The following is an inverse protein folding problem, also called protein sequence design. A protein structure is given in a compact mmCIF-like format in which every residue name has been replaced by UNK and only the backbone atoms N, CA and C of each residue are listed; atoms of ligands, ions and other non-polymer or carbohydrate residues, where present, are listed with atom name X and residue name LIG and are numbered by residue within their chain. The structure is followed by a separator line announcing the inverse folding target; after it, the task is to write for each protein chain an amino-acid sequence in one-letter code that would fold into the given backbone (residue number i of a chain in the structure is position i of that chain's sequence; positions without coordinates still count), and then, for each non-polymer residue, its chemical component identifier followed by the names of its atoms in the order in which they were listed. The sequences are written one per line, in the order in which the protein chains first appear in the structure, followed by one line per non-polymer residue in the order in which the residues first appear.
data_IF_148203097786
#
_entry.id   IF_148203097786
#
_cell.length_a   1.000
_cell.length_b   1.000
_cell.length_c   1.000
_cell.angle_alpha   90.00
_cell.angle_beta   90.00
_cell.angle_gamma   90.00
#
_symmetry.space_group_name_H-M   'P 1'
#
loop_
_entity.id
_entity.type
_entity.pdbx_description
1 polymer ?
#
# COMPACT_ATOMS: atom_id res chain seq x y z
N UNK A 1 5.86 -2.79 -19.71
CA UNK A 1 6.41 -1.76 -20.48
C UNK A 1 5.78 -2.49 -21.98
N UNK A 2 5.26 -1.84 -22.88
CA UNK A 2 4.38 -2.04 -24.38
C UNK A 2 5.60 -1.73 -25.58
N UNK A 3 6.02 -2.48 -25.88
CA UNK A 3 6.65 -1.63 -27.18
C UNK A 3 5.83 -0.71 -27.88
N UNK A 4 6.58 0.07 -28.89
CA UNK A 4 5.96 1.49 -29.52
C UNK A 4 5.54 3.02 -28.90
N UNK A 5 6.42 3.09 -28.32
CA UNK A 5 6.26 4.29 -27.41
C UNK A 5 7.16 5.05 -28.00
N UNK A 6 6.61 6.25 -28.35
CA UNK A 6 7.45 7.40 -28.25
C UNK A 6 8.58 7.75 -27.76
N UNK A 7 9.80 8.09 -28.32
CA UNK A 7 11.36 8.18 -27.98
C UNK A 7 11.18 9.10 -26.23
N UNK A 8 11.65 8.60 -25.73
CA UNK A 8 11.71 9.08 -24.15
C UNK A 8 10.00 8.53 -23.22
N UNK A 9 9.24 8.09 -23.68
CA UNK A 9 8.32 7.49 -23.13
C UNK A 9 7.88 6.25 -22.96
N UNK A 10 7.72 5.57 -22.22
CA UNK A 10 6.84 4.34 -21.69
C UNK A 10 5.52 3.62 -22.05
N UNK A 11 4.86 2.64 -22.86
CA UNK A 11 3.46 2.51 -22.75
C UNK A 11 3.37 1.27 -21.72
N UNK A 12 2.47 2.05 -20.89
CA UNK A 12 1.84 0.82 -19.45
C UNK A 12 0.56 0.48 -19.39
N UNK A 13 0.52 -1.18 -19.09
CA UNK A 13 -1.03 -1.68 -19.57
C UNK A 13 -1.41 -2.11 -17.81
N UNK A 14 -2.58 -1.76 -17.73
CA UNK A 14 -3.26 -1.48 -16.46
C UNK A 14 -4.00 -2.63 -16.52
N UNK A 15 -4.08 -3.97 -15.95
CA UNK A 15 -5.29 -4.91 -15.66
C UNK A 15 -6.10 -4.92 -14.29
N UNK A 16 -7.16 -4.85 -14.21
CA UNK A 16 -8.16 -4.80 -13.23
C UNK A 16 -9.02 -5.88 -13.68
N UNK A 17 -8.99 -7.15 -12.83
CA UNK A 17 -10.08 -8.45 -12.77
C UNK A 17 -10.31 -8.33 -11.45
N UNK A 18 -11.78 -8.86 -11.99
CA UNK A 18 -12.75 -8.85 -10.79
C UNK A 18 -13.44 -10.29 -11.31
N UNK A 19 -13.78 -11.22 -9.67
CA UNK A 19 -14.33 -12.65 -10.58
C UNK A 19 -15.92 -12.42 -10.06
N UNK A 20 -16.38 -11.06 -9.77
CA UNK A 20 -18.08 -10.55 -9.73
C UNK A 20 -19.15 -11.35 -10.96
N UNK A 21 -20.18 -10.71 -10.76
CA UNK A 21 -21.19 -11.08 -11.43
C UNK A 21 -21.04 -10.69 -13.15
N UNK A 22 -19.83 -9.94 -13.43
CA UNK A 22 -19.96 -9.76 -14.88
C UNK A 22 -20.80 -8.56 -14.97
N UNK A 23 -20.53 -8.49 -16.59
CA UNK A 23 -21.76 -7.28 -17.09
C UNK A 23 -21.94 -7.60 -18.47
N UNK A 24 -23.20 -7.28 -18.64
CA UNK A 24 -24.12 -7.83 -19.93
C UNK A 24 -23.25 -7.22 -21.16
N UNK A 25 -23.69 -7.69 -22.33
CA UNK A 25 -23.02 -6.97 -23.30
C UNK A 25 -23.81 -5.69 -23.93
N UNK A 26 -25.02 -5.20 -23.71
CA UNK A 26 -25.75 -4.56 -24.00
C UNK A 26 -25.39 -3.11 -22.77
N UNK A 27 -24.81 -3.25 -21.97
CA UNK A 27 -24.89 -2.52 -20.72
C UNK A 27 -23.04 -2.14 -20.99
N UNK A 28 -22.22 -3.14 -21.50
CA UNK A 28 -20.83 -2.45 -21.50
C UNK A 28 -20.83 -2.26 -22.83
N UNK A 29 -22.06 -1.06 -23.66
CA UNK A 29 -21.89 0.09 -24.62
C UNK A 29 -22.05 1.13 -23.72
N UNK A 30 -22.29 1.30 -22.90
CA UNK A 30 -22.94 2.59 -22.24
C UNK A 30 -22.21 2.79 -20.48
N UNK A 31 -21.11 1.73 -20.60
CA UNK A 31 -20.16 2.03 -18.80
C UNK A 31 -20.03 3.10 -18.91
N UNK A 32 -19.50 3.28 -19.24
CA UNK A 32 -18.77 4.62 -19.67
C UNK A 32 -19.64 5.91 -19.61
N UNK A 33 -20.59 5.84 -19.70
CA UNK A 33 -21.94 7.17 -20.19
C UNK A 33 -22.02 7.66 -18.12
N UNK A 34 -22.36 9.20 -18.10
CA UNK A 34 -22.61 9.61 -16.69
C UNK A 34 -23.98 8.79 -16.42
N UNK A 35 -24.40 8.47 -14.95
CA UNK A 35 -25.64 7.87 -13.75
C UNK A 35 -25.92 7.06 -14.83
N UNK A 36 -25.15 5.85 -15.49
CA UNK A 36 -26.01 4.74 -15.83
C UNK A 36 -25.37 3.33 -15.22
N UNK A 37 -26.45 3.07 -14.76
CA UNK A 37 -26.75 1.39 -13.77
C UNK A 37 -26.94 0.69 -14.70
N UNK A 38 -26.65 -0.58 -14.37
CA UNK A 38 -27.40 -1.91 -14.49
C UNK A 38 -28.37 -1.95 -13.78
N UNK A 39 -29.78 -2.45 -14.64
CA UNK A 39 -30.96 -2.40 -13.64
C UNK A 39 -30.84 -3.86 -12.45
N UNK A 40 -30.14 -4.71 -13.03
CA UNK A 40 -29.86 -5.73 -12.13
C UNK A 40 -29.31 -5.53 -10.54
N UNK A 41 -28.25 -4.53 -10.96
CA UNK A 41 -27.81 -3.92 -9.70
C UNK A 41 -28.53 -3.43 -8.40
N UNK A 42 -29.64 -2.63 -9.13
CA UNK A 42 -30.75 -2.14 -7.95
C UNK A 42 -31.03 -2.98 -7.39
N UNK A 43 -31.22 -4.65 -7.83
CA UNK A 43 -31.71 -5.24 -6.51
C UNK A 43 -31.11 -6.01 -5.74
N UNK A 44 -29.57 -5.62 -6.28
CA UNK A 44 -28.92 -6.20 -4.96
C UNK A 44 -28.40 -5.08 -3.80
N UNK A 45 -29.12 -4.15 -3.89
CA UNK A 45 -28.81 -3.37 -2.80
C UNK A 45 -27.59 -2.06 -2.57
N UNK A 46 -26.31 -2.65 -4.06
CA UNK A 46 -25.35 -1.84 -4.02
C UNK A 46 -25.55 -0.28 -4.15
N UNK A 47 -25.35 0.13 -3.56
CA UNK A 47 -25.64 2.18 -3.43
C UNK A 47 -24.59 2.41 -4.31
N UNK A 48 -24.32 3.22 -5.65
CA UNK A 48 -23.57 3.88 -6.31
C UNK A 48 -23.73 5.55 -7.33
N UNK A 49 -23.57 5.96 -7.41
CA UNK A 49 -23.80 7.27 -8.11
C UNK A 49 -23.89 6.94 -9.67
N UNK A 50 -23.01 6.11 -10.02
CA UNK A 50 -22.95 5.91 -11.47
C UNK A 50 -22.08 7.24 -12.60
N UNK A 51 -21.13 7.41 -11.65
CA UNK A 51 -20.22 8.40 -12.17
C UNK A 51 -18.57 8.08 -11.92
N UNK A 52 -18.51 6.91 -11.32
CA UNK A 52 -16.94 6.36 -10.87
C UNK A 52 -16.27 6.20 -13.07
N UNK A 53 -17.17 5.13 -13.44
CA UNK A 53 -16.41 4.81 -14.36
C UNK A 53 -16.38 6.02 -15.93
N UNK A 54 -17.05 7.23 -15.86
CA UNK A 54 -17.34 7.97 -16.54
C UNK A 54 -16.47 8.51 -15.84
N UNK A 55 -15.71 8.89 -14.90
CA UNK A 55 -14.80 10.09 -14.31
C UNK A 55 -13.45 9.66 -14.83
N UNK A 56 -13.47 8.12 -14.51
CA UNK A 56 -12.11 7.29 -14.50
C UNK A 56 -11.97 7.56 -15.97
N UNK A 57 -13.17 7.41 -17.43
CA UNK A 57 -12.45 7.31 -18.89
C UNK A 57 -12.26 8.48 -19.11
N UNK A 58 -12.63 9.90 -18.32
CA UNK A 58 -12.20 11.00 -18.79
C UNK A 58 -11.02 11.62 -18.73
N UNK A 59 -10.61 10.94 -17.34
CA UNK A 59 -9.09 10.90 -16.85
C UNK A 59 -8.00 10.18 -17.66
N UNK A 60 -7.99 9.37 -17.73
CA UNK A 60 -7.53 8.45 -18.82
C UNK A 60 -7.13 9.01 -20.67
N UNK A 61 -8.66 9.27 -20.98
CA UNK A 61 -8.64 10.56 -22.02
C UNK A 61 -7.58 11.41 -21.91
N UNK A 62 -8.08 12.31 -20.71
CA UNK A 62 -6.91 13.58 -20.39
C UNK A 62 -5.41 13.26 -20.48
N UNK A 63 -5.08 12.06 -20.61
CA UNK A 63 -3.58 11.53 -19.93
C UNK A 63 -3.33 10.56 -21.23
N UNK A 64 -4.07 10.92 -22.33
CA UNK A 64 -3.95 10.27 -23.96
C UNK A 64 -3.89 8.96 -23.98
N UNK A 65 -4.59 8.35 -22.67
CA UNK A 65 -4.63 6.28 -22.66
C UNK A 65 -5.83 6.19 -23.92
N UNK A 66 -6.01 4.60 -23.24
CA UNK A 66 -7.08 4.02 -23.29
C UNK A 66 -7.68 3.15 -22.41
N UNK A 67 -9.09 2.81 -22.00
CA UNK A 67 -9.16 2.39 -21.77
C UNK A 67 -10.85 1.74 -22.10
N UNK A 68 -10.35 -0.01 -21.90
CA UNK A 68 -11.66 -0.78 -22.37
C UNK A 68 -11.58 -1.98 -21.48
N UNK A 69 -12.92 -2.71 -21.45
CA UNK A 69 -13.65 -3.37 -20.97
C UNK A 69 -13.71 -5.14 -21.58
N UNK A 70 -13.33 -5.86 -20.86
CA UNK A 70 -13.70 -7.30 -20.90
C UNK A 70 -14.48 -8.09 -20.10
N UNK A 71 -15.66 -8.40 -20.37
CA UNK A 71 -16.87 -8.75 -19.15
C UNK A 71 -17.34 -9.97 -19.54
N UNK A 72 -17.89 -11.16 -18.75
CA UNK A 72 -18.96 -12.03 -19.60
C UNK A 72 -19.85 -12.63 -18.08
N UNK A 73 -21.22 -12.20 -18.11
CA UNK A 73 -22.07 -12.24 -17.25
C UNK A 73 -22.00 -13.92 -16.41
N UNK A 74 -21.48 -13.86 -15.04
CA UNK A 74 -21.34 -14.85 -14.06
C UNK A 74 -19.76 -14.98 -14.10
N UNK A 75 -18.43 -14.27 -14.83
CA UNK A 75 -17.70 -14.48 -14.68
C UNK A 75 -16.39 -13.13 -14.59
N UNK A 76 -17.18 -12.45 -14.25
CA UNK A 76 -16.54 -11.25 -13.93
C UNK A 76 -16.05 -10.20 -14.85
N UNK A 77 -15.44 -9.27 -14.55
CA UNK A 77 -15.29 -8.46 -15.24
C UNK A 77 -13.64 -8.22 -15.70
N UNK A 78 -12.73 -7.57 -16.62
CA UNK A 78 -11.54 -7.26 -16.89
C UNK A 78 -11.13 -5.55 -17.05
N UNK A 79 -11.00 -5.00 -16.09
CA UNK A 79 -10.80 -3.35 -17.56
C UNK A 79 -9.46 -3.62 -17.74
N UNK A 80 -8.81 -2.66 -18.88
CA UNK A 80 -7.69 -2.74 -19.02
C UNK A 80 -7.35 -1.27 -19.88
N UNK A 81 -6.35 -0.58 -19.02
CA UNK A 81 -6.15 0.84 -19.03
C UNK A 81 -4.49 1.01 -20.01
N UNK A 82 -4.33 1.68 -20.70
CA UNK A 82 -3.11 2.13 -21.62
C UNK A 82 -2.65 3.50 -21.26
N UNK A 83 -1.66 3.69 -21.16
CA UNK A 83 -1.15 5.16 -20.63
C UNK A 83 0.36 5.01 -21.17
N UNK A 84 0.61 6.57 -21.55
CA UNK A 84 2.15 6.51 -22.27
C UNK A 84 2.64 7.80 -21.35
N UNK A 85 3.78 7.22 -20.35
CA UNK A 85 4.28 8.10 -19.50
C UNK A 85 5.45 8.39 -20.28
N UNK A 86 6.26 9.70 -19.62
CA UNK A 86 7.95 10.53 -19.93
C UNK A 86 8.60 9.16 -19.21
N UNK A 87 9.78 8.89 -19.77
CA UNK A 87 10.98 7.76 -18.69
C UNK A 87 11.33 8.80 -18.05
N UNK A 88 11.71 9.10 -16.74
CA UNK A 88 12.52 9.49 -15.73
C UNK A 88 13.73 8.94 -16.24
N UNK A 89 14.50 9.95 -17.05
CA UNK A 89 15.93 9.38 -17.84
C UNK A 89 17.19 9.09 -16.89
N UNK A 90 16.55 9.65 -15.48
CA UNK A 90 16.90 9.26 -13.49
C UNK A 90 16.99 7.68 -13.55
N UNK A 91 17.49 6.84 -14.20
CA UNK A 91 17.93 5.34 -13.08
C UNK A 91 17.20 6.01 -11.55
N UNK A 92 16.21 5.56 -10.96
CA UNK A 92 15.79 5.91 -9.16
C UNK A 92 17.32 5.13 -9.21
N UNK A 93 18.79 5.38 -9.14
CA UNK A 93 19.63 4.60 -8.46
C UNK A 93 18.84 3.97 -6.89
N UNK A 94 18.70 3.34 -6.47
CA UNK A 94 18.22 2.96 -5.16
C UNK A 94 19.18 3.04 -4.31
N UNK A 95 19.64 4.44 -3.68
CA UNK A 95 20.78 4.60 -2.74
C UNK A 95 20.40 3.60 -2.05
N UNK A 96 21.32 2.57 -1.59
CA UNK A 96 20.97 1.80 0.20
C UNK A 96 21.32 2.78 1.14
N UNK A 97 20.35 2.70 2.07
CA UNK A 97 21.18 3.08 3.04
C UNK A 97 21.76 2.10 4.31
N UNK A 98 23.08 2.36 3.83
CA UNK A 98 24.28 1.03 4.51
C UNK A 98 23.89 0.98 5.80
N UNK A 99 23.35 2.04 6.54
CA UNK A 99 23.14 2.17 8.03
C UNK A 99 21.85 1.44 8.46
N UNK A 100 21.18 0.82 7.38
CA UNK A 100 20.25 -0.28 7.43
C UNK A 100 20.51 -1.68 6.97
N UNK A 101 21.52 -1.76 6.62
CA UNK A 101 21.78 -3.24 6.04
C UNK A 101 21.99 -4.26 7.02
N UNK A 102 21.08 -5.20 6.61
CA UNK A 102 21.73 -6.40 7.75
C UNK A 102 20.52 -6.20 8.89
N UNK A 103 19.27 -4.80 8.85
CA UNK A 103 19.28 -4.91 10.21
C UNK A 103 17.52 -5.47 10.46
N UNK A 104 17.04 -6.29 10.98
CA UNK A 104 15.50 -6.49 11.23
C UNK A 104 14.75 -5.80 11.33
N UNK A 105 13.72 -5.73 10.65
CA UNK A 105 12.50 -4.78 10.68
C UNK A 105 11.43 -6.16 10.89
N UNK A 106 10.03 -5.80 11.71
CA UNK A 106 8.93 -6.49 11.70
C UNK A 106 7.50 -5.45 10.98
N UNK A 107 6.63 -6.42 10.37
CA UNK A 107 6.31 -5.26 9.78
C UNK A 107 4.81 -6.52 10.40
N UNK A 108 3.19 -5.54 10.68
CA UNK A 108 2.28 -6.17 11.25
C UNK A 108 1.07 -5.34 10.32
N UNK A 109 0.50 -6.48 9.64
CA UNK A 109 -0.95 -5.52 8.70
C UNK A 109 -1.59 -6.79 8.65
N UNK A 110 -2.64 -6.56 8.74
CA UNK A 110 -4.23 -8.11 8.49
C UNK A 110 -3.84 -8.33 7.12
N UNK A 111 -3.54 -7.20 6.34
CA UNK A 111 -3.35 -7.62 4.59
C UNK A 111 -2.37 -7.91 4.52
N UNK A 112 -1.90 -9.56 4.37
CA UNK A 112 -0.73 -10.13 3.54
C UNK A 112 -0.49 -9.72 2.45
N UNK A 113 -0.87 -8.82 1.17
CA UNK A 113 -0.37 -8.04 0.18
C UNK A 113 0.60 -6.98 0.68
N UNK A 114 -0.04 -6.45 1.67
CA UNK A 114 0.80 -5.14 2.51
C UNK A 114 1.74 -5.97 2.85
N UNK A 115 1.66 -6.62 3.76
CA UNK A 115 3.04 -7.65 4.41
C UNK A 115 3.92 -7.65 3.59
N UNK A 116 3.81 -8.30 2.16
CA UNK A 116 4.69 -8.98 1.29
C UNK A 116 5.19 -7.63 0.57
N UNK A 117 4.44 -6.44 0.16
CA UNK A 117 4.80 -5.67 -0.29
C UNK A 117 6.17 -4.63 0.37
N UNK A 118 5.26 -3.96 1.79
CA UNK A 118 6.39 -4.09 2.53
C UNK A 118 7.34 -4.69 3.11
N UNK A 119 7.77 -5.67 2.87
CA UNK A 119 8.54 -6.30 3.56
C UNK A 119 9.92 -6.30 1.70
N UNK A 120 9.13 -6.42 0.98
CA UNK A 120 9.58 -6.66 -0.39
C UNK A 120 10.42 -4.82 -0.34
N UNK A 121 10.14 -3.83 -0.06
CA UNK A 121 10.17 -2.65 -0.17
C UNK A 121 12.00 -2.56 0.80
N UNK A 122 11.24 -3.01 1.96
CA UNK A 122 12.36 -3.02 3.05
C UNK A 122 13.59 -3.92 2.64
N UNK A 123 13.48 -5.19 1.92
CA UNK A 123 14.61 -5.82 1.64
C UNK A 123 14.89 -5.28 0.33
N UNK A 124 14.42 -4.47 -0.12
CA UNK A 124 15.64 -3.45 -1.69
C UNK A 124 16.35 -2.24 -0.64
N UNK A 125 15.80 -2.25 0.40
CA UNK A 125 16.71 -1.17 1.34
C UNK A 125 17.81 -1.86 1.78
N UNK A 126 17.93 -3.16 1.94
CA UNK A 126 19.35 -3.95 2.71
C UNK A 126 18.54 -4.58 3.90
N UNK A 127 17.28 -4.12 4.26
CA UNK A 127 17.35 -4.69 5.73
C UNK A 127 16.48 -6.78 5.49
N UNK A 128 16.45 -7.21 6.57
CA UNK A 128 16.24 -8.14 7.32
C UNK A 128 14.93 -7.93 7.53
N UNK A 129 13.62 -7.91 6.62
CA UNK A 129 12.29 -7.75 7.57
C UNK A 129 11.32 -9.44 7.62
N UNK A 130 10.60 -9.43 8.42
CA UNK A 130 9.51 -10.56 8.78
C UNK A 130 8.37 -9.51 8.80
N UNK A 131 7.16 -10.26 9.11
CA UNK A 131 5.85 -9.89 8.93
C UNK A 131 4.89 -10.49 9.77
N UNK A 132 3.79 -10.23 9.80
CA UNK A 132 2.55 -10.76 10.83
C UNK A 132 1.53 -9.97 10.37
N UNK A 133 0.69 -11.23 10.39
CA UNK A 133 -1.38 -10.65 10.59
C UNK A 133 -1.74 -10.16 11.63
N UNK A 134 -1.55 -10.81 12.46
CA UNK A 134 -1.51 -10.04 13.89
C UNK A 134 -0.74 -9.73 14.75
N UNK A 135 -1.75 -8.34 15.62
CA UNK A 135 -0.53 -7.44 16.53
C UNK A 135 -0.21 -8.26 17.68
N UNK A 136 -0.77 -9.86 18.29
CA UNK A 136 -0.57 -9.88 19.52
C UNK A 136 0.09 -10.95 18.91
N UNK A 137 0.80 -11.31 17.71
CA UNK A 137 2.03 -12.15 17.35
C UNK A 137 2.74 -11.30 17.33
N UNK A 138 2.93 -9.69 16.62
CA UNK A 138 4.26 -9.30 16.99
C UNK A 138 4.95 -8.91 18.39
N UNK A 139 3.85 -8.54 18.89
CA UNK A 139 4.57 -8.44 20.47
C UNK A 139 4.81 -9.91 20.60
N UNK A 140 4.37 -10.47 20.51
CA UNK A 140 5.09 -12.49 20.61
C UNK A 140 6.93 -12.14 20.03
N UNK A 141 6.48 -12.23 18.96
CA UNK A 141 7.79 -11.68 17.76
C UNK A 141 8.99 -10.96 19.01
N UNK A 142 8.32 -10.10 19.25
CA UNK A 142 9.28 -8.41 20.02
C UNK A 142 9.99 -9.12 21.10
N UNK A 143 8.95 -9.75 21.91
CA UNK A 143 9.81 -10.20 23.21
C UNK A 143 10.80 -11.75 22.73
N UNK A 144 10.56 -12.36 22.16
CA UNK A 144 11.37 -14.04 21.60
C UNK A 144 12.44 -13.39 20.71
N UNK A 145 12.61 -12.11 20.19
CA UNK A 145 13.51 -11.51 19.51
C UNK A 145 14.61 -10.58 20.31
N UNK A 146 14.47 -10.05 21.50
CA UNK A 146 15.32 -9.38 22.37
C UNK A 146 15.42 -10.34 23.19
N UNK A 147 14.84 -12.00 23.53
CA UNK A 147 15.48 -12.81 24.28
C UNK A 147 16.69 -13.74 23.62
N UNK A 148 16.51 -13.74 22.13
CA UNK A 148 17.42 -14.47 21.49
C UNK A 148 18.77 -13.17 21.24
N UNK A 149 18.75 -12.34 21.47
CA UNK A 149 19.87 -11.14 21.15
C UNK A 149 19.76 -10.48 20.02
N UNK A 150 19.01 -10.77 19.19
CA UNK A 150 18.34 -10.47 17.01
C UNK A 150 17.23 -9.92 17.18
N UNK A 151 17.19 -8.31 17.95
CA UNK A 151 16.05 -7.96 18.66
C UNK A 151 15.75 -7.08 17.16
N UNK A 152 14.64 -6.64 16.72
CA UNK A 152 14.30 -5.50 15.38
C UNK A 152 14.71 -3.92 15.68
N UNK A 153 15.03 -3.45 15.01
CA UNK A 153 15.59 -2.20 14.64
C UNK A 153 14.51 -1.30 13.81
N UNK A 154 13.86 -1.83 13.52
CA UNK A 154 12.36 -1.66 13.00
C UNK A 154 10.87 -2.21 13.27
N UNK A 155 10.36 -1.14 13.09
CA UNK A 155 8.56 -1.80 13.12
C UNK A 155 7.65 -1.13 12.40
N UNK A 156 6.84 -1.95 11.51
CA UNK A 156 5.60 -0.55 10.67
C UNK A 156 4.90 -1.75 10.73
N UNK A 157 3.53 -1.32 11.47
CA UNK A 157 2.35 -1.51 11.69
C UNK A 157 1.15 -0.64 11.97
N UNK A 158 0.19 -1.37 11.51
CA UNK A 158 -0.87 -1.00 10.70
C UNK A 158 -1.89 -0.56 11.74
N UNK A 159 -2.17 0.72 11.76
CA UNK A 159 -3.18 1.25 12.13
C UNK A 159 -4.27 0.26 13.11
N UNK A 160 -5.42 -0.49 12.01
CA UNK A 160 -6.51 -1.36 12.20
C UNK A 160 -6.03 -2.81 11.82
N UNK A 161 -5.69 -3.60 13.13
CA UNK A 161 -5.41 -4.63 12.92
C UNK A 161 -6.30 -4.99 13.84
N UNK A 162 -7.58 -6.44 13.75
CA UNK A 162 -8.75 -6.76 14.35
C UNK A 162 -8.56 -7.18 15.70
N UNK A 163 -7.24 -7.91 15.84
CA UNK A 163 -6.93 -8.74 17.17
C UNK A 163 -6.48 -7.64 18.25
N UNK A 164 -5.56 -6.55 17.85
CA UNK A 164 -5.07 -5.35 18.71
C UNK A 164 -5.31 -3.99 17.80
N UNK A 165 -5.39 -3.15 18.32
CA UNK A 165 -5.27 -2.02 17.53
C UNK A 165 -3.99 -1.21 17.57
N UNK A 166 -3.36 -0.54 17.20
CA UNK A 166 -2.30 -0.33 16.34
C UNK A 166 -1.32 0.26 17.93
N UNK A 167 -2.05 1.13 18.46
CA UNK A 167 -1.17 2.08 19.48
C UNK A 167 -1.30 0.72 20.75
N UNK A 168 -2.45 -0.32 21.00
CA UNK A 168 -1.54 -1.09 21.74
C UNK A 168 -0.81 -1.84 21.54
N UNK A 169 -0.76 -2.16 20.16
CA UNK A 169 0.47 -2.33 19.53
C UNK A 169 2.12 -1.86 20.37
N UNK A 170 1.67 -0.79 19.94
CA UNK A 170 3.50 0.12 19.52
C UNK A 170 3.74 0.08 21.68
N UNK A 171 2.40 0.23 22.45
CA UNK A 171 2.27 0.53 24.04
C UNK A 171 3.13 -1.02 24.30
N UNK A 172 2.66 -1.80 24.16
CA UNK A 172 3.20 -3.37 24.36
C UNK A 172 4.74 -3.47 23.67
N UNK A 173 4.71 -3.33 22.43
CA UNK A 173 6.34 -3.17 22.01
C UNK A 173 7.13 -2.34 22.73
N UNK A 174 6.96 -1.01 22.76
CA UNK A 174 7.47 -0.29 23.93
C UNK A 174 8.16 -0.79 25.59
N UNK A 175 7.15 -1.34 26.01
CA UNK A 175 7.57 -2.44 27.14
C UNK A 175 8.59 -3.11 27.21
N UNK A 176 9.06 -3.81 25.99
CA UNK A 176 9.69 -4.67 25.87
C UNK A 176 10.83 -4.13 25.17
N UNK A 177 10.89 -3.05 24.15
CA UNK A 177 12.58 -2.82 23.91
C UNK A 177 12.72 -1.33 24.30
N UNK A 178 11.55 -0.56 24.45
CA UNK A 178 12.02 0.74 25.37
C UNK A 178 11.77 1.74 24.31
N UNK A 179 12.28 3.38 24.06
CA UNK A 179 12.10 4.11 23.31
C UNK A 179 12.99 4.17 21.64
N UNK A 180 14.05 3.80 21.73
CA UNK A 180 14.95 3.65 20.99
C UNK A 180 15.12 3.41 19.62
N UNK A 181 13.77 2.47 19.36
CA UNK A 181 13.75 1.97 17.96
C UNK A 181 12.57 2.97 17.40
N UNK A 182 12.55 3.13 16.06
CA UNK A 182 11.70 3.42 15.18
C UNK A 182 10.09 2.57 15.10
N UNK A 183 9.45 3.30 15.80
CA UNK A 183 7.75 2.59 15.60
C UNK A 183 7.35 3.53 14.42
N UNK A 184 6.71 2.86 13.65
CA UNK A 184 6.13 3.37 12.19
C UNK A 184 4.56 2.70 12.12
N UNK A 185 3.72 4.21 11.78
CA UNK A 185 2.40 3.81 12.16
C UNK A 185 2.21 3.79 10.19
N UNK A 186 1.11 2.60 9.89
CA UNK A 186 0.73 2.73 8.67
C UNK A 186 -0.96 3.04 8.55
N UNK A 187 -1.37 4.18 7.99
CA UNK A 187 -2.93 4.58 8.33
C UNK A 187 -3.30 4.62 6.91
N UNK A 188 -4.43 4.36 6.41
CA UNK A 188 -5.47 4.58 4.90
C UNK A 188 -6.45 5.87 5.89
N UNK A 189 -6.39 6.20 6.58
CA UNK A 189 -6.86 7.57 7.20
C UNK A 189 -5.94 8.91 7.68
N UNK A 190 -6.57 9.98 7.75
CA UNK A 190 -6.24 11.03 8.16
C UNK A 190 -6.10 10.79 9.60
N UNK A 191 -4.76 10.90 10.31
CA UNK A 191 -4.23 10.50 11.47
C UNK A 191 -3.99 12.10 12.24
N UNK A 192 -4.42 13.01 12.07
CA UNK A 192 -4.26 14.30 12.62
C UNK A 192 -5.07 14.48 14.05
N UNK A 193 -6.06 13.06 14.01
CA UNK A 193 -7.53 13.51 15.26
C UNK A 193 -6.38 12.47 16.26
N UNK A 194 -5.40 11.33 15.88
CA UNK A 194 -4.96 10.52 17.08
C UNK A 194 -3.72 10.81 16.93
N UNK A 195 -3.14 11.70 16.28
CA UNK A 195 -1.15 11.96 16.63
C UNK A 195 -0.72 11.94 17.68
N UNK A 196 -1.83 12.71 18.31
CA UNK A 196 -0.92 13.14 20.15
C UNK A 196 -0.93 11.65 20.82
N UNK A 197 -1.93 10.94 20.99
CA UNK A 197 -2.09 9.65 21.43
C UNK A 197 -1.38 8.92 20.78
N UNK A 198 -0.88 8.81 19.85
CA UNK A 198 0.27 7.89 18.63
C UNK A 198 1.19 8.48 19.27
N UNK A 199 1.93 9.55 19.44
CA UNK A 199 2.99 9.76 19.50
C UNK A 199 3.08 9.74 21.44
N UNK A 200 2.05 9.98 22.21
CA UNK A 200 2.12 9.08 23.52
C UNK A 200 2.83 7.92 23.78
N UNK A 201 2.06 7.22 22.93
CA UNK A 201 2.37 5.64 22.95
C UNK A 201 3.39 5.20 22.51
N UNK A 202 4.51 6.00 21.78
CA UNK A 202 5.97 6.47 21.41
C UNK A 202 5.85 5.99 20.14
N UNK A 203 5.09 6.34 19.00
CA UNK A 203 4.84 6.19 17.63
C UNK A 203 6.41 7.71 16.82
N UNK A 204 6.93 6.77 16.48
CA UNK A 204 8.31 7.78 16.19
C UNK A 204 7.57 8.44 14.62
N UNK A 205 6.94 8.23 13.59
CA UNK A 205 6.31 8.58 12.30
C UNK A 205 5.14 8.19 11.60
N UNK A 206 4.35 8.47 11.09
CA UNK A 206 3.33 7.95 9.77
C UNK A 206 3.50 7.74 8.45
N UNK A 207 3.10 7.08 7.99
CA UNK A 207 2.82 6.71 6.83
C UNK A 207 1.42 5.88 6.00
N UNK A 208 1.18 7.61 4.93
CA UNK A 208 -0.19 6.62 4.60
C UNK A 208 0.17 5.63 3.06
N UNK A 209 -1.26 4.58 3.50
CA UNK A 209 -1.60 3.54 2.27
C UNK A 209 -1.93 4.47 0.88
N UNK A 210 -1.73 4.37 0.10
CA UNK A 210 -0.66 3.38 -0.44
C UNK A 210 0.76 3.81 0.05
N UNK A 211 1.91 2.73 0.35
CA UNK A 211 3.46 3.28 1.17
C UNK A 211 3.57 3.23 -0.29
N UNK A 212 4.77 3.96 -0.69
CA UNK A 212 5.81 4.22 -1.51
C UNK A 212 6.98 3.62 -0.94
N UNK A 213 8.12 3.26 -1.76
CA UNK A 213 9.02 3.30 -1.59
C UNK A 213 10.30 4.21 -1.31
N UNK A 214 9.83 5.48 -2.25
CA UNK A 214 11.02 6.37 -1.74
C UNK A 214 9.47 7.33 -0.21
N UNK A 215 9.05 7.31 0.04
CA UNK A 215 8.14 8.01 1.35
C UNK A 215 8.92 6.80 2.36
N UNK A 216 9.28 5.23 2.34
CA UNK A 216 9.30 4.62 3.24
C UNK A 216 11.11 5.13 3.71
N UNK A 217 11.61 5.34 2.51
CA UNK A 217 13.15 5.20 2.98
C UNK A 217 13.02 6.93 3.00
N UNK A 218 12.54 8.00 3.16
CA UNK A 218 12.17 8.97 3.59
C UNK A 218 12.24 8.73 5.45
N UNK A 219 11.23 8.35 5.72
CA UNK A 219 10.77 8.32 6.75
C UNK A 219 12.19 7.29 7.82
N UNK A 220 12.44 6.70 7.14
CA UNK A 220 13.24 5.71 7.76
C UNK A 220 14.64 6.18 7.64
N UNK A 221 15.32 7.16 7.06
CA UNK A 221 16.63 8.22 7.00
C UNK A 221 16.48 8.65 8.38
N UNK A 222 15.72 9.14 8.44
CA UNK A 222 15.68 9.94 9.64
C UNK A 222 15.75 9.62 11.23
N UNK A 223 15.51 8.75 11.81
CA UNK A 223 16.03 8.46 13.16
C UNK A 223 17.44 7.72 12.87
N UNK A 224 18.01 7.07 11.88
CA UNK A 224 18.97 6.76 11.14
C UNK A 224 20.24 7.65 10.79
N UNK A 225 20.01 9.18 11.00
CA UNK A 225 21.08 10.24 10.88
C UNK A 225 21.78 10.11 11.76
N UNK A 226 22.98 9.56 11.53
CA UNK A 226 23.87 9.75 12.53
C UNK A 226 24.14 11.31 12.90
N UNK A 227 23.85 12.11 14.05
CA UNK A 227 24.16 13.45 14.04
C UNK A 227 25.42 13.67 13.96
N UNK A 228 26.09 14.72 12.88
CA UNK A 228 27.80 14.59 12.62
C UNK A 228 28.40 15.00 13.89
#
# INVERSE_FOLDING_TARGET
QKPGAPKGCGNYEFRIKDNGIGISKEFQKHIFEEFTREESSTVSGIQGTGLGLSITKNIVDLMGGTITLESEPGKGSEFIVNLCFPLSGQKAEIKQLPQLEGLRALVADDDTNTCLSVSTMLSKIGMRPEWTISGKEAVIRTKYAVEQGDAFSVYIIDWLIPDMNGIEIVRQIRKIIGDDCPIIILTAYDWADIEEEARAAGVTAFCEKPLFLSELRKVLAEPFRVQP
#
